data_IF_490752759739
#
_entry.id   IF_490752759739
#
_cell.length_a   1.000
_cell.length_b   1.000
_cell.length_c   1.000
_cell.angle_alpha   90.00
_cell.angle_beta   90.00
_cell.angle_gamma   90.00
#
_symmetry.space_group_name_H-M   'P 1'
#
loop_
_entity.id
_entity.type
_entity.pdbx_description
1 polymer ?
#
# COMPACT_ATOMS: atom_id res chain seq x y z
N UNK A 1 -4.24 13.61 18.82
CA UNK A 1 -4.73 12.79 17.43
C UNK A 1 -4.05 12.93 16.23
N UNK A 2 -3.09 12.20 15.64
CA UNK A 2 -2.62 12.26 14.20
C UNK A 2 -3.40 12.50 13.37
N UNK A 3 -3.87 13.52 11.88
CA UNK A 3 -4.92 13.30 11.16
C UNK A 3 -4.11 12.44 10.05
N UNK A 4 -4.28 11.13 10.52
CA UNK A 4 -4.11 10.47 8.86
C UNK A 4 -5.34 10.50 7.72
N UNK A 5 -4.80 10.29 6.51
CA UNK A 5 -5.83 10.82 5.64
C UNK A 5 -5.45 9.32 4.76
N UNK A 6 -6.45 8.88 4.51
CA UNK A 6 -6.69 7.53 3.11
C UNK A 6 -6.97 7.87 2.09
N UNK A 7 -6.15 7.12 1.38
CA UNK A 7 -6.31 7.44 -0.16
C UNK A 7 -6.37 5.43 -0.60
N UNK A 8 -7.86 5.19 -1.43
CA UNK A 8 -8.05 3.60 -1.54
C UNK A 8 -8.08 3.74 -2.77
N UNK A 9 -7.31 3.15 -3.80
CA UNK A 9 -6.82 3.18 -4.96
C UNK A 9 -7.47 1.55 -5.43
N UNK A 10 -8.13 1.28 -6.04
CA UNK A 10 -8.87 -0.08 -6.55
C UNK A 10 -7.64 -0.77 -7.67
N UNK A 11 -7.03 -1.52 -7.66
CA UNK A 11 -5.83 -2.34 -8.65
C UNK A 11 -6.97 -3.50 -8.86
N UNK A 12 -6.45 -3.41 -10.65
CA UNK A 12 -7.36 -4.64 -11.26
C UNK A 12 -6.22 -6.07 -10.98
N UNK A 13 -6.92 -7.17 -10.47
CA UNK A 13 -6.50 -8.39 -10.56
C UNK A 13 -6.85 -9.72 -11.29
N UNK A 14 -6.10 -10.33 -11.85
CA UNK A 14 -7.01 -11.85 -12.05
C UNK A 14 -7.00 -12.31 -10.29
N UNK A 15 -6.66 -13.51 -10.55
CA UNK A 15 -6.37 -14.78 -9.25
C UNK A 15 -6.05 -13.75 -8.65
N UNK A 16 -6.01 -13.52 -7.38
CA UNK A 16 -5.12 -12.36 -6.45
C UNK A 16 -5.03 -13.19 -5.22
N UNK A 17 -2.99 -13.26 -4.83
CA UNK A 17 -2.77 -13.61 -3.48
C UNK A 17 -3.57 -12.92 -2.72
N UNK A 18 -3.72 -11.40 -2.22
CA UNK A 18 -4.30 -10.70 -1.51
C UNK A 18 -5.60 -10.23 -2.18
N UNK A 19 -6.46 -9.78 -1.06
CA UNK A 19 -7.61 -8.92 -1.41
C UNK A 19 -7.22 -7.26 -0.92
N UNK A 20 -6.47 -7.14 0.16
CA UNK A 20 -5.95 -5.95 0.21
C UNK A 20 -4.29 -5.35 0.42
N UNK A 21 -3.74 -4.31 -0.32
CA UNK A 21 -2.66 -4.03 0.13
C UNK A 21 -2.30 -3.06 0.87
N UNK A 22 -1.57 -2.73 2.34
CA UNK A 22 -1.54 -1.16 2.76
C UNK A 22 -0.11 -1.03 3.06
N UNK A 23 -0.29 0.39 2.35
CA UNK A 23 1.14 1.19 2.56
C UNK A 23 0.53 2.08 3.62
N UNK A 24 1.80 2.21 4.13
CA UNK A 24 2.24 3.23 5.14
C UNK A 24 3.63 3.86 5.41
N UNK A 25 4.18 4.27 6.11
CA UNK A 25 5.45 4.37 6.86
C UNK A 25 4.94 3.78 8.05
N UNK A 26 6.14 2.88 8.27
CA UNK A 26 6.25 2.56 9.40
C UNK A 26 7.20 2.70 10.38
N UNK A 27 7.90 3.57 10.25
CA UNK A 27 8.09 4.55 11.53
C UNK A 27 6.62 5.74 12.04
N UNK A 28 5.69 6.32 11.56
CA UNK A 28 4.72 6.73 11.63
C UNK A 28 3.26 6.21 12.63
N UNK A 29 3.29 4.80 11.69
CA UNK A 29 1.96 4.16 11.76
C UNK A 29 2.21 2.41 12.38
N UNK A 30 2.97 1.95 12.42
CA UNK A 30 3.42 0.26 12.43
C UNK A 30 2.20 -0.21 13.44
N UNK A 31 2.37 0.72 15.12
CA UNK A 31 1.48 -0.14 16.04
C UNK A 31 0.49 0.89 16.24
N UNK A 32 -0.01 1.83 15.93
CA UNK A 32 -1.37 2.45 15.77
C UNK A 32 -2.42 2.44 14.88
N UNK A 33 -2.56 3.26 14.51
CA UNK A 33 -3.69 3.64 13.51
C UNK A 33 -3.68 1.93 12.15
N UNK A 34 -2.37 1.48 11.99
CA UNK A 34 -2.28 0.79 10.68
C UNK A 34 -2.48 -0.53 11.32
N UNK A 35 -1.48 -1.05 12.01
CA UNK A 35 -2.13 -2.56 13.00
C UNK A 35 -3.08 -2.66 13.44
N UNK A 36 -4.23 -1.64 14.17
CA UNK A 36 -5.64 -1.47 14.41
C UNK A 36 -6.61 -1.98 12.70
N UNK A 37 -6.13 -1.13 11.51
CA UNK A 37 -6.92 -1.65 10.48
C UNK A 37 -6.11 -2.93 9.55
N UNK A 38 -5.05 -3.10 9.96
CA UNK A 38 -4.90 -4.64 9.65
C UNK A 38 -6.02 -5.72 10.05
N UNK A 39 -5.34 -5.51 11.66
CA UNK A 39 -6.36 -6.41 12.47
C UNK A 39 -7.51 -6.48 12.37
N UNK A 40 -8.36 -5.66 12.09
CA UNK A 40 -9.99 -5.35 11.89
C UNK A 40 -10.09 -6.08 10.05
N UNK A 41 -9.03 -5.63 9.39
CA UNK A 41 -9.37 -6.55 7.64
C UNK A 41 -9.25 -7.71 8.15
N UNK A 42 -8.18 -8.71 8.94
CA UNK A 42 -7.82 -9.89 9.29
C UNK A 42 -8.99 -11.07 10.07
N UNK A 43 -9.65 -10.01 10.85
CA UNK A 43 -10.94 -10.09 11.92
C UNK A 43 -12.19 -10.37 10.56
N UNK A 44 -12.10 -10.17 9.91
CA UNK A 44 -13.31 -10.56 8.65
C UNK A 44 -13.33 -11.01 7.31
N UNK A 45 -11.64 -11.49 7.57
CA UNK A 45 -11.57 -12.45 7.01
C UNK A 45 -11.18 -12.71 5.26
N UNK A 46 -10.41 -10.81 5.45
CA UNK A 46 -9.95 -10.17 4.44
C UNK A 46 -8.29 -10.58 4.68
N UNK A 47 -7.43 -11.03 3.42
CA UNK A 47 -6.10 -11.16 3.34
C UNK A 47 -5.69 -10.24 2.96
N UNK A 48 -5.38 -9.35 4.16
CA UNK A 48 -4.46 -7.82 4.18
C UNK A 48 -2.98 -8.30 3.97
N UNK A 49 -2.52 -7.94 3.33
CA UNK A 49 -0.73 -7.27 2.93
C UNK A 49 -0.40 -6.47 3.83
N UNK A 50 0.82 -6.05 4.49
CA UNK A 50 0.98 -5.08 5.44
C UNK A 50 2.31 -4.51 5.32
N UNK A 51 2.55 -3.46 4.29
CA UNK A 51 4.32 -3.15 4.05
C UNK A 51 4.89 -2.78 5.43
N UNK A 52 5.63 -4.37 5.79
CA UNK A 52 6.12 -4.10 7.26
C UNK A 52 7.56 -3.26 7.13
N UNK A 53 8.36 -2.34 5.95
CA UNK A 53 9.56 -3.02 5.80
C UNK A 53 10.43 -1.47 6.23
N UNK A 54 9.86 -0.59 6.57
CA UNK A 54 10.33 0.28 7.01
C UNK A 54 11.65 0.01 8.15
N UNK A 55 11.93 -1.10 8.52
CA UNK A 55 12.46 -1.53 9.77
C UNK A 55 13.20 -2.57 9.50
N UNK A 56 13.20 -3.33 8.23
CA UNK A 56 14.14 -4.52 7.85
C UNK A 56 14.78 -4.35 6.88
N UNK A 57 13.97 -3.82 5.68
CA UNK A 57 14.38 -4.27 4.23
C UNK A 57 15.03 -3.14 3.56
N UNK A 58 15.37 -1.77 4.04
CA UNK A 58 16.48 -0.78 3.60
C UNK A 58 15.70 -0.45 2.28
N UNK A 59 16.34 0.31 1.63
CA UNK A 59 16.65 1.37 0.36
C UNK A 59 15.92 1.16 -1.37
N UNK A 60 15.17 -0.11 -1.06
CA UNK A 60 14.46 -0.57 -2.02
C UNK A 60 13.77 -2.05 -2.20
N UNK A 61 12.68 -1.28 -3.34
CA UNK A 61 11.34 -2.33 -3.77
C UNK A 61 11.74 -3.46 -4.36
N UNK A 62 11.65 -4.81 -3.17
CA UNK A 62 11.83 -6.24 -3.75
C UNK A 62 11.11 -6.72 -3.79
N UNK A 63 11.51 -7.78 -4.79
CA UNK A 63 10.11 -8.20 -6.06
C UNK A 63 9.46 -9.09 -5.25
N UNK A 64 9.31 -9.24 -4.21
CA UNK A 64 8.05 -9.98 -3.36
C UNK A 64 6.89 -8.48 -3.02
N UNK A 65 7.60 -7.44 -2.73
CA UNK A 65 6.70 -6.11 -2.62
C UNK A 65 6.12 -5.69 -3.95
N UNK A 66 6.60 -5.62 -5.28
CA UNK A 66 5.95 -5.76 -6.45
C UNK A 66 5.04 -6.78 -6.68
N UNK A 67 5.05 -7.87 -6.20
CA UNK A 67 4.32 -8.87 -6.59
C UNK A 67 3.21 -8.87 -5.47
N UNK A 68 3.14 -7.98 -4.24
CA UNK A 68 2.32 -8.07 -3.73
C UNK A 68 1.45 -6.85 -4.23
N UNK A 69 1.80 -5.97 -4.71
CA UNK A 69 1.06 -4.74 -4.86
C UNK A 69 0.06 -5.28 -6.27
N UNK A 70 0.82 -5.90 -7.55
CA UNK A 70 0.56 -6.41 -8.54
C UNK A 70 -0.54 -7.29 -8.30
N UNK A 71 -0.66 -8.45 -7.50
CA UNK A 71 -1.33 -9.40 -7.12
C UNK A 71 -2.35 -9.25 -6.04
N UNK A 72 -2.36 -7.67 -5.60
CA UNK A 72 -3.66 -6.99 -4.52
C UNK A 72 -4.79 -6.51 -5.31
N UNK A 73 -6.06 -6.75 -4.57
CA UNK A 73 -7.29 -6.33 -5.61
C UNK A 73 -7.44 -4.91 -5.22
N UNK A 74 -7.21 -4.33 -4.05
CA UNK A 74 -7.72 -3.13 -3.72
C UNK A 74 -5.87 -2.87 -2.67
N UNK A 75 -5.56 -1.43 -3.43
CA UNK A 75 -4.34 -0.93 -2.08
C UNK A 75 -4.93 0.23 -1.39
N UNK A 76 -4.73 0.17 0.12
CA UNK A 76 -5.23 1.28 0.93
C UNK A 76 -3.62 1.81 0.98
N UNK A 77 -3.38 3.56 0.69
CA UNK A 77 -2.46 4.14 0.93
C UNK A 77 -2.65 4.93 2.22
N UNK A 78 -2.05 4.93 3.48
CA UNK A 78 -2.51 5.71 4.89
C UNK A 78 -1.30 6.77 5.02
N UNK A 79 -1.84 8.36 4.30
CA UNK A 79 -0.77 9.53 4.54
C UNK A 79 -0.50 9.54 5.93
N UNK A 80 0.79 9.64 6.72
CA UNK A 80 0.77 10.43 7.79
C UNK A 80 1.62 11.94 7.57
N UNK A 81 1.81 12.91 8.56
CA UNK A 81 1.93 13.96 8.02
C UNK A 81 3.86 13.80 7.53
N UNK A 82 4.79 12.55 8.25
CA UNK A 82 5.79 12.40 7.26
C UNK A 82 6.21 11.32 6.07
N UNK A 83 4.72 10.91 5.92
CA UNK A 83 4.95 10.09 4.85
C UNK A 83 5.68 10.32 3.54
N UNK A 84 5.22 12.02 2.86
CA UNK A 84 6.47 12.52 1.59
C UNK A 84 7.64 12.47 2.23
N UNK A 85 8.05 12.05 2.98
CA UNK A 85 9.78 12.80 3.42
C UNK A 85 10.03 11.14 3.07
N UNK A 86 9.83 9.73 3.29
CA UNK A 86 10.47 8.67 2.61
C UNK A 86 9.91 8.18 1.06
N UNK A 87 10.95 8.60 0.54
CA UNK A 87 11.42 8.00 -1.09
C UNK A 87 10.72 6.69 -1.16
N UNK A 88 10.64 6.27 -0.61
CA UNK A 88 10.46 4.71 -0.70
C UNK A 88 9.11 4.42 -0.78
N UNK A 89 8.26 5.00 -0.02
CA UNK A 89 6.98 5.18 0.58
C UNK A 89 6.38 5.61 -1.31
N UNK A 90 7.27 7.11 -1.43
CA UNK A 90 6.58 7.49 -2.61
C UNK A 90 6.79 6.60 -4.30
N UNK A 91 7.87 5.83 -3.92
CA UNK A 91 8.56 4.78 -5.35
C UNK A 91 7.15 3.81 -4.87
N UNK A 92 6.44 3.33 -3.70
CA UNK A 92 5.48 2.53 -3.30
C UNK A 92 4.40 3.00 -4.16
N UNK A 93 4.27 4.28 -3.64
CA UNK A 93 2.79 4.91 -4.00
C UNK A 93 2.85 4.98 -5.76
N UNK A 94 3.85 5.35 -6.39
CA UNK A 94 4.33 5.07 -7.93
C UNK A 94 3.54 3.86 -8.43
N UNK A 95 4.51 2.70 -8.06
CA UNK A 95 3.86 1.25 -8.39
C UNK A 95 2.71 1.29 -8.28
N UNK A 96 1.96 1.51 -7.40
CA UNK A 96 0.30 1.05 -7.19
C UNK A 96 -0.26 2.20 -7.94
N UNK A 97 -0.01 3.57 -8.35
CA UNK A 97 -0.61 4.37 -9.45
C UNK A 97 -0.15 3.62 -10.98
N UNK A 98 1.08 3.21 -11.24
CA UNK A 98 1.42 1.77 -12.16
C UNK A 98 0.70 0.93 -12.72
N UNK A 99 0.48 0.52 -11.44
CA UNK A 99 -0.86 -0.84 -11.94
C UNK A 99 -1.99 -0.70 -11.91
N UNK A 100 -2.65 0.31 -11.23
CA UNK A 100 -4.14 1.56 -11.93
C UNK A 100 -3.86 2.11 -13.01
N UNK A 101 -2.51 2.20 -13.66
CA UNK A 101 -2.58 3.00 -14.95
C UNK A 101 -2.61 2.02 -16.08
N UNK A 102 -1.88 0.46 -15.79
CA UNK A 102 -1.84 -0.03 -17.38
C UNK A 102 -2.68 -0.94 -17.41
N UNK A 103 -3.85 -0.69 -16.47
CA UNK A 103 -5.14 -1.80 -17.06
C UNK A 103 -6.52 -0.49 -17.00
N UNK A 104 -6.29 0.51 -17.43
CA UNK A 104 -7.91 1.68 -17.60
C UNK A 104 -6.55 1.50 -18.68
N UNK A 105 -7.08 2.21 -20.30
CA UNK A 105 -6.54 2.46 -21.10
C UNK A 105 -6.99 3.80 -21.14
N UNK A 106 -6.48 4.58 -19.92
CA UNK A 106 -6.45 6.34 -20.14
C UNK A 106 -4.75 6.63 -19.75
N UNK A 107 -4.68 6.69 -20.76
CA UNK A 107 -2.92 7.79 -20.95
C UNK A 107 -3.19 8.79 -20.37
N UNK A 108 -2.65 9.39 -19.67
CA UNK A 108 -2.61 10.27 -18.97
C UNK A 108 -2.28 11.45 -19.84
N UNK A 109 -3.15 12.35 -20.27
CA UNK A 109 -3.11 13.48 -20.53
C UNK A 109 -2.95 14.55 -19.49
N UNK A 110 -1.70 14.53 -18.88
CA UNK A 110 -1.11 16.06 -17.99
C UNK A 110 -1.41 17.10 -19.20
#
# INVERSE_FOLDING_TARGET
MLNHTFVVVKTCSGASRYDVFINFKGEDTCYEFTGHLHKALCNKGIRAFIDEDDLERGDKITTTLEEAIKGSRIAITVFSKDYASSSFCLDELVTIFGCYRKKTHYSCLL
#
